data_IF_473979801912
#
_entry.id   IF_473979801912
#
_cell.length_a   1.000
_cell.length_b   1.000
_cell.length_c   1.000
_cell.angle_alpha   90.00
_cell.angle_beta   90.00
_cell.angle_gamma   90.00
#
_symmetry.space_group_name_H-M   'P 1'
#
loop_
_entity.id
_entity.type
_entity.pdbx_description
1 polymer ?
#
# COMPACT_ATOMS: atom_id res chain seq x y z
N UNK A 1 13.57 25.73 -15.44
CA UNK A 1 14.04 25.45 -14.36
C UNK A 1 12.07 25.10 -13.65
N UNK A 2 12.43 23.53 -12.96
CA UNK A 2 11.24 22.71 -13.18
C UNK A 2 12.13 23.00 -11.20
N UNK A 3 10.84 23.59 -10.75
CA UNK A 3 11.00 23.23 -9.09
C UNK A 3 10.10 22.01 -8.91
N UNK A 4 10.81 21.15 -8.44
CA UNK A 4 10.51 20.15 -7.81
C UNK A 4 10.14 20.49 -6.33
N UNK A 5 9.01 20.36 -6.16
CA UNK A 5 8.80 20.34 -4.47
C UNK A 5 8.77 18.80 -3.85
N UNK A 6 10.21 18.62 -3.77
CA UNK A 6 10.19 17.29 -2.88
C UNK A 6 9.51 17.50 -1.64
N UNK A 7 8.32 17.08 -1.56
CA UNK A 7 7.71 16.60 0.13
C UNK A 7 8.62 15.12 0.02
N UNK A 8 10.03 15.44 1.04
CA UNK A 8 10.31 14.43 1.70
C UNK A 8 9.09 13.74 2.23
N UNK A 9 8.41 12.56 1.74
CA UNK A 9 8.09 11.54 2.32
C UNK A 9 8.75 11.26 3.58
N UNK A 10 7.83 10.86 4.89
CA UNK A 10 9.04 10.90 5.62
C UNK A 10 8.79 9.14 5.40
N UNK A 11 10.04 9.18 4.52
CA UNK A 11 10.49 7.95 4.57
C UNK A 11 10.65 6.66 5.85
N UNK A 12 9.73 6.02 5.81
CA UNK A 12 9.55 5.28 7.32
C UNK A 12 10.41 4.42 7.21
N UNK A 13 11.64 5.24 7.11
CA UNK A 13 12.78 4.07 7.85
C UNK A 13 12.16 3.72 9.03
N UNK A 14 11.16 2.65 9.44
CA UNK A 14 11.57 2.37 10.47
C UNK A 14 12.66 2.19 11.05
N UNK A 15 13.70 2.93 11.23
CA UNK A 15 14.88 2.64 12.14
C UNK A 15 14.24 2.71 13.81
N UNK A 16 14.29 1.18 14.00
CA UNK A 16 14.85 1.07 15.86
C UNK A 16 15.48 1.89 15.91
N UNK A 17 15.69 2.88 15.65
CA UNK A 17 16.90 2.90 16.71
C UNK A 17 17.06 2.19 18.06
N UNK A 18 18.09 1.81 18.16
CA UNK A 18 18.04 0.94 19.61
C UNK A 18 18.84 2.38 20.03
N UNK A 19 17.69 2.80 20.96
CA UNK A 19 17.61 4.10 21.60
C UNK A 19 19.02 3.41 23.09
N UNK A 20 19.83 4.14 23.04
CA UNK A 20 20.86 4.05 24.31
C UNK A 20 19.59 4.33 25.22
N UNK A 21 19.76 3.05 25.93
CA UNK A 21 19.03 2.73 26.83
C UNK A 21 18.83 3.61 28.43
N UNK A 22 17.88 4.57 28.15
CA UNK A 22 17.24 4.58 29.51
C UNK A 22 15.62 3.84 29.65
N UNK A 23 15.76 2.70 29.81
CA UNK A 23 15.14 1.56 29.89
C UNK A 23 13.49 1.66 31.18
N UNK A 24 13.25 2.55 30.59
CA UNK A 24 11.70 2.58 31.46
C UNK A 24 10.80 2.74 30.50
N UNK A 25 10.77 2.15 29.89
CA UNK A 25 9.58 1.64 29.18
C UNK A 25 8.71 0.76 30.08
N UNK A 26 7.37 1.01 30.01
CA UNK A 26 6.10 0.17 31.44
C UNK A 26 5.95 -1.23 30.35
N UNK A 27 6.36 -2.39 31.15
CA UNK A 27 6.22 -3.57 30.13
C UNK A 27 4.76 -3.63 30.48
N UNK A 28 3.98 -3.22 29.60
CA UNK A 28 2.56 -3.48 29.69
C UNK A 28 2.60 -4.84 29.86
N UNK A 29 2.00 -5.48 30.85
CA UNK A 29 1.61 -6.53 31.24
C UNK A 29 0.09 -7.35 31.06
N UNK A 30 -0.72 -6.30 30.80
CA UNK A 30 -2.24 -6.59 30.72
C UNK A 30 -2.54 -7.45 29.18
N UNK A 31 -3.01 -8.75 29.94
CA UNK A 31 -3.82 -9.87 29.01
C UNK A 31 -5.28 -9.42 29.06
N UNK A 32 -5.70 -8.48 29.30
CA UNK A 32 -7.05 -8.17 28.79
C UNK A 32 -7.13 -7.61 26.79
N UNK A 33 -6.66 -8.91 26.21
CA UNK A 33 -6.91 -8.73 24.47
C UNK A 33 -7.90 -8.38 23.76
N UNK A 34 -9.12 -7.92 25.08
CA UNK A 34 -10.28 -7.82 24.05
C UNK A 34 -11.45 -6.05 24.49
N UNK A 35 -10.13 -5.51 24.36
CA UNK A 35 -10.20 -3.67 24.51
C UNK A 35 -9.98 -3.14 22.85
N UNK A 36 -10.69 -2.80 22.40
CA UNK A 36 -10.64 -1.61 21.11
C UNK A 36 -9.61 -0.79 21.37
N UNK A 37 -8.70 -1.26 21.00
CA UNK A 37 -7.06 -0.41 21.27
C UNK A 37 -6.84 0.90 19.86
N UNK A 38 -6.69 1.98 20.78
CA UNK A 38 -6.80 3.36 19.94
C UNK A 38 -5.02 3.46 19.51
N UNK A 39 -4.47 3.44 18.66
CA UNK A 39 -3.27 3.11 18.89
C UNK A 39 -2.67 5.06 18.87
N UNK A 40 -3.43 5.93 18.94
CA UNK A 40 -3.15 7.28 19.34
C UNK A 40 -4.22 7.55 19.90
N UNK A 41 -3.93 7.32 21.63
CA UNK A 41 -4.59 8.01 22.32
C UNK A 41 -4.02 9.00 22.85
N UNK A 42 -4.53 10.75 23.45
CA UNK A 42 -3.81 11.18 23.27
C UNK A 42 -2.27 11.52 24.75
N UNK A 43 -2.19 10.30 25.45
CA UNK A 43 -1.04 10.85 26.53
C UNK A 43 -0.34 9.44 26.02
N UNK A 44 -0.41 8.48 25.23
CA UNK A 44 0.56 7.56 25.24
C UNK A 44 1.18 7.43 23.63
N UNK A 45 0.26 8.40 22.78
CA UNK A 45 0.47 8.55 21.57
C UNK A 45 2.21 8.78 20.81
N UNK A 46 2.75 9.65 21.98
CA UNK A 46 3.87 10.34 21.96
C UNK A 46 4.95 9.07 21.98
N UNK A 47 4.47 7.76 22.25
CA UNK A 47 5.92 6.69 22.11
C UNK A 47 5.36 5.85 21.13
N UNK A 48 4.66 6.07 20.45
CA UNK A 48 4.35 5.41 19.41
C UNK A 48 4.58 5.76 18.21
N UNK A 49 4.40 4.80 16.85
CA UNK A 49 5.01 5.37 15.73
C UNK A 49 4.20 6.02 15.12
N UNK A 50 4.29 7.27 13.84
CA UNK A 50 4.04 7.39 12.91
C UNK A 50 2.60 6.97 12.76
N UNK A 51 2.95 5.63 12.32
CA UNK A 51 2.08 4.70 11.60
C UNK A 51 1.15 3.74 12.04
N UNK A 52 0.28 3.08 11.90
CA UNK A 52 -0.10 1.91 12.91
C UNK A 52 0.27 0.89 12.49
N UNK A 53 0.36 -0.02 13.56
CA UNK A 53 1.38 -1.24 13.57
C UNK A 53 0.67 -2.47 15.20
N UNK A 54 -0.12 -3.08 14.62
CA UNK A 54 -0.64 -3.98 15.82
C UNK A 54 0.36 -3.86 16.89
N UNK A 55 -0.62 -4.62 18.26
CA UNK A 55 0.20 -4.91 19.32
C UNK A 55 0.90 -6.08 19.07
N UNK A 56 0.40 -7.06 18.91
CA UNK A 56 0.94 -8.15 17.92
C UNK A 56 1.18 -8.37 16.59
N UNK A 57 2.14 -8.64 15.96
CA UNK A 57 2.12 -9.19 14.74
C UNK A 57 2.29 -7.65 13.75
N UNK A 58 2.35 -8.20 12.44
CA UNK A 58 2.55 -6.90 11.50
C UNK A 58 1.08 -6.96 10.30
N UNK A 59 1.08 -5.86 9.88
CA UNK A 59 0.31 -5.37 8.72
C UNK A 59 0.91 -6.45 7.34
N UNK A 60 0.26 -6.94 7.08
CA UNK A 60 0.20 -6.97 5.57
C UNK A 60 -0.50 -6.14 4.54
N UNK A 61 -0.34 -6.41 2.86
CA UNK A 61 -1.49 -5.86 2.30
C UNK A 61 -2.77 -5.79 2.59
N UNK A 62 -2.92 -4.32 2.50
CA UNK A 62 -3.68 -3.49 3.21
C UNK A 62 -5.06 -3.49 2.30
N UNK A 63 -6.36 -3.53 2.38
CA UNK A 63 -7.72 -3.41 1.65
C UNK A 63 -8.22 -2.48 1.95
N UNK A 64 -7.92 -1.34 1.50
CA UNK A 64 -8.87 -0.12 2.26
C UNK A 64 -9.85 0.01 1.48
N UNK A 65 -10.77 0.30 1.74
CA UNK A 65 -12.35 1.46 1.23
C UNK A 65 -12.96 2.21 2.26
N UNK A 66 -13.70 3.26 1.59
CA UNK A 66 -14.75 4.12 2.33
C UNK A 66 -15.88 3.59 2.67
N UNK A 67 -16.13 3.30 3.52
CA UNK A 67 -17.81 2.86 4.37
C UNK A 67 -18.52 4.27 3.79
N UNK A 68 -19.66 4.35 3.01
CA UNK A 68 -20.57 4.89 2.81
C UNK A 68 -21.52 5.25 3.91
N UNK A 69 -21.51 4.40 4.52
CA UNK A 69 -22.60 4.18 5.63
C UNK A 69 -22.03 4.69 6.96
N UNK A 70 -21.02 4.35 7.36
CA UNK A 70 -20.30 4.90 8.54
C UNK A 70 -19.30 6.15 8.14
N UNK A 71 -19.33 6.45 6.59
CA UNK A 71 -18.24 7.61 6.79
C UNK A 71 -16.90 7.34 7.31
N UNK A 72 -16.53 6.28 7.27
CA UNK A 72 -14.70 5.96 7.46
C UNK A 72 -14.27 5.61 6.92
N UNK A 73 -13.00 5.45 6.84
CA UNK A 73 -12.06 4.60 5.76
C UNK A 73 -12.17 3.39 6.58
N UNK A 74 -11.79 2.04 6.41
CA UNK A 74 -12.04 1.08 6.75
C UNK A 74 -11.03 -0.19 5.77
N UNK A 75 -10.18 -0.24 6.34
CA UNK A 75 -8.78 -1.08 5.90
C UNK A 75 -8.81 -2.05 6.44
N UNK A 76 -9.46 -3.41 5.63
CA UNK A 76 -8.64 -4.90 6.09
C UNK A 76 -7.27 -5.18 5.58
N UNK A 77 -6.58 -6.00 6.32
CA UNK A 77 -5.45 -6.25 6.12
C UNK A 77 -4.85 -8.23 6.11
N UNK A 78 -4.05 -8.27 5.74
CA UNK A 78 -3.46 -9.64 6.53
C UNK A 78 -2.38 -9.49 7.53
N UNK A 79 -3.28 -10.34 8.98
CA UNK A 79 -2.53 -10.36 9.57
C UNK A 79 -1.16 -11.32 9.85
N UNK A 80 0.02 -10.82 10.00
CA UNK A 80 1.57 -11.77 9.84
C UNK A 80 1.93 -11.97 11.80
N UNK A 81 1.04 -13.04 12.09
CA UNK A 81 1.64 -13.09 13.77
C UNK A 81 3.33 -13.66 13.50
N UNK A 82 3.77 -14.18 12.51
CA UNK A 82 5.16 -14.64 12.81
C UNK A 82 5.30 -15.70 13.90
N UNK A 83 4.41 -16.25 14.07
CA UNK A 83 4.41 -17.40 14.95
C UNK A 83 5.47 -18.96 14.93
N UNK A 84 6.01 -19.01 13.66
CA UNK A 84 6.95 -19.91 13.45
C UNK A 84 6.17 -21.26 13.16
N UNK A 85 4.86 -20.99 12.90
CA UNK A 85 4.41 -22.25 12.66
C UNK A 85 3.43 -22.02 11.21
N UNK A 86 3.71 -21.70 10.45
CA UNK A 86 3.05 -20.67 8.94
C UNK A 86 3.70 -20.04 8.14
N UNK A 87 4.28 -19.90 7.20
CA UNK A 87 4.86 -18.66 6.49
C UNK A 87 3.31 -18.26 5.77
N UNK A 88 2.80 -18.94 5.25
CA UNK A 88 0.87 -18.26 4.84
C UNK A 88 -0.27 -18.33 5.68
N UNK A 89 0.32 -18.29 6.72
CA UNK A 89 -1.08 -18.10 7.56
C UNK A 89 -0.98 -16.75 8.35
N UNK A 90 -2.58 -16.13 7.33
CA UNK A 90 -2.66 -14.38 7.33
C UNK A 90 -3.97 -14.40 7.53
N UNK A 91 -4.93 -14.55 8.20
CA UNK A 91 -6.15 -13.87 8.49
C UNK A 91 -6.65 -12.88 8.51
N UNK A 92 -7.52 -12.02 7.59
CA UNK A 92 -8.04 -10.79 7.42
C UNK A 92 -8.15 -9.57 9.12
N UNK A 93 -7.58 -9.11 9.26
CA UNK A 93 -7.79 -8.36 10.47
C UNK A 93 -8.36 -6.94 10.01
N UNK A 94 -9.29 -6.04 10.58
CA UNK A 94 -9.95 -4.77 10.42
C UNK A 94 -9.28 -3.62 11.09
N UNK A 95 -9.29 -2.59 10.56
CA UNK A 95 -9.28 -1.55 11.27
C UNK A 95 -10.55 -0.19 10.48
N UNK A 96 -10.24 0.61 11.41
CA UNK A 96 -11.40 1.84 10.86
C UNK A 96 -10.67 3.42 11.77
N UNK A 97 -10.50 3.99 10.84
CA UNK A 97 -10.85 5.52 10.77
C UNK A 97 -11.49 6.46 10.21
N UNK A 98 -11.34 7.81 10.58
CA UNK A 98 -11.47 9.45 10.05
C UNK A 98 -10.97 10.13 9.78
N UNK A 99 -9.40 9.32 10.15
CA UNK A 99 -8.20 10.47 10.10
C UNK A 99 -7.34 10.38 9.34
N UNK A 100 -7.17 8.67 9.30
CA UNK A 100 -5.76 8.30 8.34
C UNK A 100 -4.76 8.65 9.15
N UNK A 101 -5.45 8.94 10.34
CA UNK A 101 -3.95 8.97 11.86
C UNK A 101 -4.05 7.93 12.78
N UNK A 102 -5.60 8.21 13.25
CA UNK A 102 -5.91 7.41 14.11
C UNK A 102 -6.63 5.94 13.73
N UNK A 103 -6.74 5.14 14.52
CA UNK A 103 -7.48 3.91 13.64
C UNK A 103 -8.20 2.81 15.13
N UNK A 104 -9.03 2.53 15.09
CA UNK A 104 -9.40 1.49 15.92
C UNK A 104 -9.44 0.04 14.65
N UNK A 105 -8.96 -0.45 15.81
CA UNK A 105 -9.00 -2.15 15.97
C UNK A 105 -9.70 -2.99 16.15
N UNK A 106 -10.66 -3.83 15.09
CA UNK A 106 -11.67 -4.93 15.27
C UNK A 106 -11.16 -5.72 15.27
N UNK A 107 -10.34 -6.47 15.15
CA UNK A 107 -9.01 -7.22 14.77
C UNK A 107 -9.85 -8.53 13.92
N UNK A 108 -9.71 -10.08 14.11
CA UNK A 108 -9.99 -10.81 12.71
C UNK A 108 -11.43 -10.51 12.51
N UNK A 109 -11.32 -10.22 10.96
CA UNK A 109 -12.79 -10.33 10.89
C UNK A 109 -13.26 -11.22 9.80
N UNK A 110 -12.27 -11.88 9.07
CA UNK A 110 -12.24 -12.98 8.41
C UNK A 110 -11.28 -14.15 8.61
N UNK A 111 -11.67 -14.93 9.48
CA UNK A 111 -10.67 -15.81 9.60
C UNK A 111 -10.25 -17.00 8.50
N UNK A 112 -8.92 -17.46 9.04
CA UNK A 112 -8.30 -18.55 7.92
C UNK A 112 -9.44 -19.49 7.92
N UNK A 113 -9.49 -20.53 6.92
CA UNK A 113 -9.87 -21.86 7.12
C UNK A 113 -9.53 -23.00 7.37
N UNK A 114 -10.01 -24.42 7.55
CA UNK A 114 -9.07 -25.37 7.64
C UNK A 114 -8.43 -25.87 6.77
N UNK A 115 -7.86 -27.05 7.00
CA UNK A 115 -6.43 -27.27 5.89
C UNK A 115 -7.38 -28.25 4.84
N UNK A 116 -8.76 -28.20 4.63
CA UNK A 116 -9.30 -29.01 3.83
C UNK A 116 -10.03 -28.47 3.15
N UNK A 117 -10.28 -26.72 3.33
CA UNK A 117 -11.15 -25.79 2.38
C UNK A 117 -9.89 -24.96 1.62
N UNK A 118 -10.50 -24.02 0.76
CA UNK A 118 -9.79 -23.22 0.33
C UNK A 118 -8.93 -22.46 0.65
N UNK A 119 -8.91 -22.09 1.24
CA UNK A 119 -8.57 -20.70 2.71
C UNK A 119 -7.68 -21.57 3.86
N UNK A 120 -7.11 -22.40 4.27
CA UNK A 120 -6.18 -22.58 4.91
C UNK A 120 -4.89 -21.19 5.54
N UNK A 121 -5.10 -20.62 4.30
CA UNK A 121 -4.49 -19.20 4.37
C UNK A 121 -5.31 -18.57 3.30
N UNK A 122 -5.03 -16.84 3.42
CA UNK A 122 -6.00 -15.79 3.16
C UNK A 122 -4.65 -14.69 2.42
N UNK A 123 -5.06 -14.53 0.87
CA UNK A 123 -4.05 -13.33 0.36
C UNK A 123 -4.95 -12.22 -0.01
N UNK A 124 -4.27 -11.35 -0.48
CA UNK A 124 -4.80 -10.09 -0.35
C UNK A 124 -6.58 -10.17 -1.40
N UNK A 125 -6.86 -8.88 -1.36
CA UNK A 125 -8.46 -8.78 -2.13
C UNK A 125 -9.13 -7.32 -2.26
N UNK A 126 -10.39 -7.58 -2.26
CA UNK A 126 -10.93 -5.51 -1.98
C UNK A 126 -12.83 -6.17 -1.70
N UNK A 127 -12.93 -4.78 -1.16
CA UNK A 127 -14.18 -4.88 -0.98
C UNK A 127 -15.03 -3.67 -1.35
N UNK A 128 -16.29 -4.11 -2.06
CA UNK A 128 -17.35 -3.39 -2.19
C UNK A 128 -18.76 -3.19 -1.85
N UNK A 129 -19.80 -2.30 -1.81
CA UNK A 129 -20.49 -2.04 -1.23
C UNK A 129 -21.53 -1.82 -2.16
N UNK A 130 -22.63 -2.83 -2.17
CA UNK A 130 -23.97 -2.90 -2.98
C UNK A 130 -25.13 -2.12 -2.32
N UNK A 131 -25.26 -0.95 -2.88
CA UNK A 131 -25.92 -0.07 -2.16
C UNK A 131 -27.84 -0.27 -2.22
N UNK A 132 -28.13 -1.65 -3.35
CA UNK A 132 -29.04 -2.19 -3.47
C UNK A 132 -29.62 -3.13 -2.52
N UNK A 133 -28.49 -3.97 -2.22
CA UNK A 133 -28.80 -5.05 -0.96
C UNK A 133 -28.25 -4.64 0.34
N UNK A 134 -27.94 -3.21 0.41
CA UNK A 134 -27.40 -2.77 1.45
C UNK A 134 -26.28 -3.64 1.96
N UNK A 135 -24.98 -4.76 0.93
CA UNK A 135 -24.23 -5.45 2.23
C UNK A 135 -22.74 -5.28 1.14
N UNK A 136 -21.93 -5.09 1.90
CA UNK A 136 -20.79 -5.51 1.86
C UNK A 136 -20.04 -6.79 1.35
N UNK A 137 -19.32 -7.07 -0.08
CA UNK A 137 -19.05 -7.95 -0.26
C UNK A 137 -17.45 -7.93 -0.32
N UNK A 138 -16.41 -8.57 0.40
CA UNK A 138 -15.12 -8.63 0.25
C UNK A 138 -14.63 -10.51 -0.35
N UNK A 139 -14.53 -9.62 -1.35
CA UNK A 139 -13.30 -10.50 -1.98
C UNK A 139 -12.10 -10.88 -2.54
N UNK A 140 -11.17 -12.10 -1.55
CA UNK A 140 -9.93 -12.14 -1.35
C UNK A 140 -9.59 -13.62 -1.88
N UNK A 141 -8.36 -13.85 -1.67
CA UNK A 141 -7.43 -14.97 -2.84
C UNK A 141 -7.58 -15.84 -0.84
N UNK A 142 -7.86 -16.95 -1.48
CA UNK A 142 -7.50 -18.74 -0.39
C UNK A 142 -6.33 -18.98 -0.98
N UNK A 143 -5.05 -19.56 -0.44
CA UNK A 143 -4.41 -20.05 -0.50
C UNK A 143 -4.21 -21.15 0.58
N UNK A 144 -3.84 -22.41 -0.66
CA UNK A 144 -3.54 -23.89 0.06
C UNK A 144 -2.56 -24.40 -0.79
N UNK A 145 -1.64 -25.35 -0.23
CA UNK A 145 -0.81 -26.14 -0.51
C UNK A 145 -0.80 -27.13 -2.02
N UNK A 146 -2.15 -27.46 -2.11
CA UNK A 146 -2.44 -28.74 -3.26
C UNK A 146 -2.54 -27.53 -4.26
N UNK A 147 -2.99 -28.15 -5.41
CA UNK A 147 -3.59 -27.32 -6.31
C UNK A 147 -4.99 -27.60 -6.70
N UNK A 148 -5.66 -26.41 -7.27
CA UNK A 148 -5.56 -25.54 -7.46
C UNK A 148 -4.54 -24.55 -6.39
N UNK A 149 -3.82 -23.86 -6.04
CA UNK A 149 -2.89 -23.07 -4.55
C UNK A 149 -3.87 -21.38 -4.53
N UNK A 150 -4.46 -21.22 -5.94
CA UNK A 150 -4.95 -20.00 -5.24
C UNK A 150 -6.23 -20.01 -6.44
N UNK A 151 -7.50 -19.63 -5.37
CA UNK A 151 -9.07 -19.33 -5.93
C UNK A 151 -9.29 -18.10 -5.40
N UNK A 152 -10.63 -17.28 -5.90
CA UNK A 152 -11.19 -16.35 -5.25
C UNK A 152 -12.24 -16.55 -4.96
N UNK A 153 -12.51 -16.09 -3.53
CA UNK A 153 -13.46 -16.05 -2.60
C UNK A 153 -14.08 -15.11 -2.25
N UNK A 154 -15.31 -15.51 -1.41
CA UNK A 154 -16.04 -14.28 -1.13
C UNK A 154 -16.74 -14.79 0.41
N UNK A 155 -16.87 -13.26 0.66
CA UNK A 155 -17.13 -12.98 2.41
C UNK A 155 -18.20 -11.69 2.22
N UNK A 156 -19.70 -11.74 2.89
CA UNK A 156 -20.22 -10.94 2.92
C UNK A 156 -20.46 -10.44 4.66
N UNK A 157 -21.00 -8.91 4.11
CA UNK A 157 -20.85 -8.51 5.93
C UNK A 157 -22.11 -7.41 5.55
N UNK A 158 -22.92 -7.01 6.60
CA UNK A 158 -24.17 -5.92 6.14
C UNK A 158 -24.05 -4.70 7.49
N UNK A 159 -22.64 -4.79 8.03
CA UNK A 159 -22.14 -3.47 9.43
C UNK A 159 -20.84 -3.67 9.21
N UNK A 160 -20.27 -4.16 8.21
CA UNK A 160 -18.29 -4.24 8.14
C UNK A 160 -17.89 -4.96 9.71
N UNK A 161 -18.96 -5.53 10.75
CA UNK A 161 -18.27 -6.03 11.95
C UNK A 161 -18.56 -7.83 12.03
N UNK A 162 -19.59 -8.31 11.36
CA UNK A 162 -19.55 -9.39 11.33
C UNK A 162 -19.55 -10.23 9.80
N UNK A 163 -18.25 -10.72 9.39
CA UNK A 163 -18.07 -11.28 8.01
C UNK A 163 -18.83 -12.85 8.09
N UNK A 164 -19.23 -12.90 7.17
CA UNK A 164 -19.92 -14.30 6.92
C UNK A 164 -19.36 -14.89 5.31
N UNK A 165 -18.75 -15.99 5.46
CA UNK A 165 -18.01 -16.34 4.37
C UNK A 165 -18.69 -17.46 3.23
N UNK A 166 -18.99 -16.71 1.72
CA UNK A 166 -19.69 -17.69 0.94
C UNK A 166 -19.54 -18.94 0.59
N UNK A 167 -19.76 -19.63 1.27
CA UNK A 167 -19.59 -21.14 0.88
C UNK A 167 -19.63 -21.62 -1.01
N UNK A 168 -21.18 -21.21 -1.27
CA UNK A 168 -21.33 -21.38 -2.55
C UNK A 168 -20.66 -20.52 -3.92
N UNK A 169 -19.97 -19.59 -3.36
CA UNK A 169 -18.79 -18.92 -3.72
C UNK A 169 -17.29 -19.02 -4.38
N UNK A 170 -16.75 -19.61 -5.75
CA UNK A 170 -15.64 -19.96 -5.75
C UNK A 170 -15.04 -19.55 -7.38
N UNK A 171 -14.64 -18.97 -7.60
CA UNK A 171 -13.56 -18.28 -9.03
C UNK A 171 -12.69 -19.04 -9.17
N UNK A 172 -12.34 -19.85 -9.73
CA UNK A 172 -10.87 -20.25 -10.59
C UNK A 172 -10.46 -19.61 -11.47
N UNK A 173 -9.12 -19.83 -11.39
CA UNK A 173 -8.36 -19.44 -13.04
C UNK A 173 -8.77 -19.97 -14.03
N UNK A 174 -9.06 -18.95 -15.33
CA UNK A 174 -9.93 -19.66 -16.36
C UNK A 174 -8.89 -20.64 -17.51
N UNK A 175 -8.49 -21.83 -16.77
CA UNK A 175 -7.54 -22.51 -17.71
C UNK A 175 -7.66 -22.68 -19.23
N UNK A 176 -9.27 -22.78 -19.18
CA UNK A 176 -9.30 -23.04 -21.26
C UNK A 176 -8.79 -21.51 -21.96
N UNK A 177 -8.61 -20.77 -21.34
CA UNK A 177 -8.02 -19.51 -21.50
C UNK A 177 -6.64 -19.16 -21.37
N UNK A 178 -6.06 -20.26 -21.12
CA UNK A 178 -4.42 -20.42 -20.74
C UNK A 178 -4.05 -19.91 -19.86
N UNK A 179 -4.80 -19.27 -18.86
CA UNK A 179 -3.99 -18.86 -17.49
C UNK A 179 -3.63 -20.01 -16.92
N UNK A 180 -2.45 -19.61 -15.63
CA UNK A 180 -1.99 -20.89 -14.55
C UNK A 180 -3.26 -20.98 -13.47
N UNK A 181 -3.44 -22.43 -13.28
CA UNK A 181 -4.03 -22.51 -11.88
C UNK A 181 -3.61 -22.07 -10.46
N UNK A 182 -2.20 -22.04 -10.39
CA UNK A 182 -1.73 -21.89 -9.56
C UNK A 182 -1.13 -20.43 -8.93
N UNK A 183 -1.45 -19.26 -9.98
CA UNK A 183 -1.51 -17.65 -9.94
C UNK A 183 -2.48 -17.15 -10.83
N UNK A 184 -3.14 -17.41 -9.27
CA UNK A 184 -4.52 -16.14 -9.93
C UNK A 184 -5.30 -15.30 -8.04
N UNK A 185 -4.57 -14.04 -8.18
CA UNK A 185 -4.86 -13.74 -6.75
C UNK A 185 -5.04 -12.31 -6.98
N UNK A 186 -5.48 -11.54 -5.78
CA UNK A 186 -5.53 -10.19 -5.50
C UNK A 186 -6.74 -9.43 -6.19
N UNK A 187 -7.61 -10.09 -6.39
CA UNK A 187 -9.37 -9.88 -6.64
C UNK A 187 -9.57 -8.29 -6.12
N UNK A 188 -10.22 -7.45 -7.22
CA UNK A 188 -9.96 -5.91 -7.05
C UNK A 188 -11.24 -5.43 -7.96
N UNK A 189 -12.34 -5.41 -6.91
CA UNK A 189 -13.58 -4.91 -7.26
C UNK A 189 -14.12 -3.40 -7.05
N UNK A 190 -14.83 -2.98 -8.45
CA UNK A 190 -15.47 -1.91 -8.54
C UNK A 190 -16.61 -1.85 -9.39
N UNK A 191 -17.59 -0.81 -9.14
CA UNK A 191 -18.41 -1.09 -9.80
C UNK A 191 -18.50 0.65 -11.24
N UNK A 192 -18.82 0.05 -12.23
CA UNK A 192 -18.31 1.28 -13.73
C UNK A 192 -20.10 1.45 -13.67
N UNK A 193 -20.13 2.76 -13.13
CA UNK A 193 -21.78 3.36 -13.89
C UNK A 193 -21.51 3.47 -15.18
N UNK A 194 -20.72 3.52 -16.11
CA UNK A 194 -21.17 3.59 -17.40
C UNK A 194 -21.41 2.77 -18.58
N UNK A 195 -20.98 1.48 -17.95
CA UNK A 195 -21.38 -0.02 -18.54
C UNK A 195 -22.42 -0.45 -17.44
N UNK A 196 -22.55 -0.03 -16.31
CA UNK A 196 -24.05 -0.47 -15.53
C UNK A 196 -23.90 -1.84 -14.41
N UNK A 197 -22.45 -2.13 -14.36
CA UNK A 197 -21.82 -3.50 -13.88
C UNK A 197 -20.37 -3.47 -13.13
N UNK A 198 -20.65 -4.50 -12.12
CA UNK A 198 -19.34 -4.72 -11.62
C UNK A 198 -17.87 -5.30 -12.39
N UNK A 199 -17.00 -4.86 -12.09
CA UNK A 199 -15.67 -5.15 -12.20
C UNK A 199 -14.90 -5.89 -11.52
N UNK A 200 -14.62 -6.70 -11.71
CA UNK A 200 -13.45 -7.85 -10.80
C UNK A 200 -11.94 -7.96 -12.14
N UNK A 201 -10.90 -6.85 -11.33
CA UNK A 201 -9.76 -7.49 -12.08
C UNK A 201 -9.02 -8.20 -10.74
N UNK A 202 -8.21 -9.31 -11.76
CA UNK A 202 -7.13 -10.53 -10.88
C UNK A 202 -5.97 -10.71 -11.67
N UNK A 203 -5.29 -10.64 -10.55
CA UNK A 203 -3.84 -11.19 -11.05
C UNK A 203 -3.49 -12.16 -11.29
N UNK A 204 -2.96 -12.31 -12.65
CA UNK A 204 -2.93 -13.93 -13.66
C UNK A 204 -1.52 -14.33 -14.05
N UNK A 205 -1.39 -15.34 -14.29
CA UNK A 205 0.02 -16.01 -15.19
C UNK A 205 -0.73 -16.43 -16.39
N UNK A 206 0.06 -16.33 -17.43
CA UNK A 206 0.01 -16.93 -18.67
C UNK A 206 1.35 -17.23 -19.29
N UNK A 207 1.99 -18.43 -19.62
CA UNK A 207 3.26 -18.26 -20.94
C UNK A 207 4.40 -17.99 -19.68
N UNK A 208 4.22 -17.52 -18.56
CA UNK A 208 5.00 -17.37 -17.58
C UNK A 208 5.09 -15.80 -17.46
N UNK A 209 4.37 -14.71 -18.08
CA UNK A 209 3.90 -13.61 -18.03
C UNK A 209 3.28 -13.31 -17.06
N UNK A 210 2.97 -12.30 -16.34
CA UNK A 210 1.85 -11.46 -15.92
C UNK A 210 0.76 -10.67 -16.26
N UNK A 211 -0.40 -11.11 -15.72
CA UNK A 211 -1.50 -10.40 -16.42
C UNK A 211 -2.51 -9.63 -15.40
N UNK A 212 -2.91 -8.74 -15.68
CA UNK A 212 -4.32 -8.15 -14.95
C UNK A 212 -5.69 -9.02 -15.94
N UNK A 213 -6.24 -9.53 -15.30
CA UNK A 213 -7.70 -9.92 -16.03
C UNK A 213 -9.44 -9.40 -15.75
N UNK A 214 -9.99 -9.46 -16.00
CA UNK A 214 -11.17 -8.27 -16.07
C UNK A 214 -12.12 -9.78 -16.31
N UNK A 215 -13.09 -9.57 -15.08
CA UNK A 215 -14.42 -10.41 -15.22
C UNK A 215 -15.59 -9.77 -14.67
N UNK A 216 -16.48 -9.47 -15.30
CA UNK A 216 -17.73 -8.52 -14.77
C UNK A 216 -19.03 -9.08 -14.41
N UNK A 217 -19.65 -8.74 -14.03
CA UNK A 217 -20.65 -9.05 -12.89
C UNK A 217 -22.02 -8.05 -12.98
N UNK A 218 -23.45 -8.60 -13.06
CA UNK A 218 -24.55 -7.82 -12.64
C UNK A 218 -25.18 -8.15 -11.53
N UNK A 219 -25.15 -9.21 -10.50
CA UNK A 219 -25.00 -9.37 -9.44
C UNK A 219 -24.15 -9.80 -7.75
N UNK A 220 -23.01 -9.63 -8.38
CA UNK A 220 -21.75 -9.72 -7.32
C UNK A 220 -21.56 -11.03 -7.05
N UNK A 221 -22.16 -12.05 -7.58
CA UNK A 221 -21.71 -13.40 -7.68
C UNK A 221 -20.99 -14.37 -9.04
N UNK A 222 -22.09 -13.99 -10.37
CA UNK A 222 -21.79 -14.77 -10.97
C UNK A 222 -21.16 -13.57 -12.11
N UNK A 223 -20.00 -14.47 -12.55
CA UNK A 223 -19.15 -13.33 -13.18
C UNK A 223 -18.28 -14.10 -14.31
N UNK A 224 -18.49 -13.38 -15.39
CA UNK A 224 -18.03 -13.57 -16.64
C UNK A 224 -16.70 -13.19 -17.18
N UNK A 225 -15.67 -14.07 -17.94
CA UNK A 225 -14.26 -13.67 -18.30
C UNK A 225 -14.83 -12.97 -19.01
N UNK A 226 -13.72 -11.58 -19.53
CA UNK A 226 -13.31 -10.70 -20.96
C UNK A 226 -12.49 -11.51 -21.37
N UNK A 227 -12.24 -11.07 -22.44
CA UNK A 227 -11.86 -12.03 -23.65
C UNK A 227 -10.81 -11.51 -23.77
N UNK A 228 -10.35 -10.18 -23.58
CA UNK A 228 -8.91 -9.41 -23.48
C UNK A 228 -8.59 -9.13 -22.16
N UNK A 229 -7.27 -9.07 -21.89
CA UNK A 229 -6.98 -8.97 -20.34
C UNK A 229 -7.30 -7.43 -20.18
N UNK A 230 -7.23 -6.97 -18.76
CA UNK A 230 -7.53 -5.32 -18.52
C UNK A 230 -6.29 -4.63 -18.87
N UNK A 231 -4.58 -5.63 -18.37
CA UNK A 231 -3.52 -5.02 -18.72
C UNK A 231 -2.73 -6.37 -18.61
N UNK A 232 -1.83 -6.25 -19.67
CA UNK A 232 -0.97 -7.58 -20.23
C UNK A 232 0.63 -7.02 -19.74
N UNK A 233 1.41 -7.96 -18.99
CA UNK A 233 2.49 -7.77 -19.09
C UNK A 233 3.65 -8.49 -20.00
N UNK A 234 4.27 -7.98 -20.64
CA UNK A 234 5.25 -7.78 -21.55
C UNK A 234 6.86 -8.27 -21.20
N UNK A 235 7.00 -8.10 -19.95
CA UNK A 235 8.23 -8.13 -19.49
C UNK A 235 8.89 -9.43 -18.34
N UNK A 236 7.95 -10.48 -18.36
CA UNK A 236 8.08 -11.92 -17.00
C UNK A 236 7.61 -11.11 -15.73
N UNK A 237 7.18 -10.31 -15.59
CA UNK A 237 7.14 -9.88 -14.38
C UNK A 237 5.26 -10.06 -13.85
N UNK A 238 5.16 -10.59 -12.64
CA UNK A 238 3.85 -10.40 -11.82
C UNK A 238 3.69 -9.71 -11.65
N UNK A 239 2.48 -8.58 -11.98
CA UNK A 239 1.54 -7.59 -10.86
C UNK A 239 0.94 -7.95 -9.99
N UNK A 240 0.69 -7.59 -9.12
CA UNK A 240 -0.06 -7.49 -7.79
C UNK A 240 -0.96 -6.48 -7.11
N UNK A 241 -1.95 -6.53 -6.08
CA UNK A 241 -2.76 -5.41 -5.78
C UNK A 241 -3.49 -4.50 -6.80
N UNK A 242 -3.79 -4.58 -8.36
CA UNK A 242 -4.64 -3.85 -8.97
C UNK A 242 -5.61 -3.22 -7.85
N UNK A 243 -5.73 -1.70 -8.28
CA UNK A 243 -6.75 -0.82 -7.90
C UNK A 243 -7.10 0.12 -9.30
N UNK A 244 -8.24 0.04 -9.12
CA UNK A 244 -8.55 1.10 -10.73
C UNK A 244 -9.29 2.44 -9.97
N UNK A 245 -9.50 3.26 -10.04
CA UNK A 245 -10.04 4.83 -9.56
C UNK A 245 -10.30 5.68 -10.32
N UNK A 246 -11.16 6.58 -10.60
CA UNK A 246 -11.24 7.80 -10.93
C UNK A 246 -10.83 9.21 -9.95
N UNK A 247 -10.24 9.88 -10.40
CA UNK A 247 -9.89 10.95 -9.67
C UNK A 247 -9.78 12.56 -10.61
N UNK A 248 -10.47 13.35 -10.16
CA UNK A 248 -10.44 14.27 -11.19
C UNK A 248 -11.22 13.70 -12.26
N UNK A 249 -10.47 14.31 -13.61
CA UNK A 249 -10.38 13.44 -14.52
C UNK A 249 -9.83 12.55 -15.20
N UNK A 250 -9.24 11.69 -14.56
CA UNK A 250 -8.25 10.75 -14.99
C UNK A 250 -8.65 9.53 -14.27
N UNK A 251 -8.86 8.72 -15.21
CA UNK A 251 -8.36 7.14 -14.61
C UNK A 251 -7.03 6.55 -14.38
N UNK A 252 -6.75 6.02 -13.15
CA UNK A 252 -5.97 5.73 -12.47
C UNK A 252 -6.07 4.18 -12.37
N UNK A 253 -4.87 3.52 -12.47
CA UNK A 253 -4.21 2.15 -11.99
C UNK A 253 -3.33 2.15 -11.47
N UNK A 254 -3.23 1.37 -10.21
CA UNK A 254 -2.03 1.06 -9.15
C UNK A 254 -2.28 -0.34 -8.86
N UNK A 255 -1.23 -0.25 -9.22
CA UNK A 255 -0.57 -1.90 -8.92
C UNK A 255 1.03 -1.74 -7.94
N UNK A 256 1.17 -3.04 -7.61
CA UNK A 256 2.74 -3.19 -6.77
C UNK A 256 3.41 -4.43 -8.39
N UNK A 257 4.65 -4.13 -8.36
CA UNK A 257 5.16 -4.78 -8.93
C UNK A 257 6.19 -6.09 -8.29
N UNK A 258 6.20 -6.90 -8.54
CA UNK A 258 7.39 -7.90 -7.90
C UNK A 258 8.70 -7.55 -8.06
N UNK A 259 9.11 -6.90 -9.03
CA UNK A 259 10.45 -6.73 -9.40
C UNK A 259 11.14 -7.51 -10.34
N UNK A 260 12.39 -7.60 -10.69
CA UNK A 260 13.07 -8.59 -11.19
C UNK A 260 14.31 -8.69 -10.23
N UNK A 261 15.74 -9.40 -10.97
CA UNK A 261 16.75 -9.80 -10.46
C UNK A 261 17.58 -8.36 -10.23
N UNK A 262 17.22 -7.08 -11.30
CA UNK A 262 17.78 -5.99 -11.66
C UNK A 262 16.76 -4.89 -11.21
N UNK A 263 15.54 -5.01 -10.94
CA UNK A 263 14.54 -3.86 -10.55
C UNK A 263 13.89 -4.23 -9.47
N UNK A 264 13.66 -3.60 -8.54
CA UNK A 264 13.21 -3.68 -7.24
C UNK A 264 11.69 -3.76 -7.35
N UNK A 265 11.15 -4.38 -5.96
CA UNK A 265 9.64 -4.81 -5.73
C UNK A 265 9.00 -3.00 -5.45
N UNK A 266 8.17 -2.76 -6.27
CA UNK A 266 7.49 -1.13 -5.72
C UNK A 266 6.52 -1.17 -6.38
N UNK A 267 5.58 -0.08 -5.94
CA UNK A 267 4.10 0.41 -5.95
C UNK A 267 4.12 1.46 -7.03
N UNK A 268 3.46 0.83 -8.06
CA UNK A 268 3.59 1.99 -9.44
C UNK A 268 1.90 2.21 -10.33
N UNK A 269 2.23 3.40 -11.03
CA UNK A 269 0.59 3.98 -11.27
C UNK A 269 0.67 3.81 -12.98
N UNK A 270 -0.24 3.62 -13.71
CA UNK A 270 -0.61 4.18 -14.74
C UNK A 270 -2.14 5.37 -14.75
N UNK A 271 -2.04 6.00 -15.89
CA UNK A 271 -3.35 6.95 -15.96
C UNK A 271 -3.69 7.45 -17.31
N UNK A 272 -4.65 7.43 -17.76
CA UNK A 272 -5.36 8.17 -18.68
C UNK A 272 -6.79 8.74 -18.38
N UNK A 273 -7.24 9.37 -19.43
CA UNK A 273 -8.14 10.03 -19.16
C UNK A 273 -9.67 9.82 -19.63
N UNK A 274 -9.95 7.95 -20.20
CA UNK A 274 -10.68 7.50 -19.90
C UNK A 274 -10.36 6.10 -19.23
N UNK A 275 -11.49 5.39 -18.94
CA UNK A 275 -11.46 3.75 -18.66
C UNK A 275 -10.40 2.54 -19.74
N UNK A 276 -11.13 2.84 -21.11
CA UNK A 276 -10.93 2.29 -22.24
C UNK A 276 -9.28 2.96 -22.70
N UNK A 277 -9.47 3.80 -22.20
CA UNK A 277 -7.67 4.30 -22.65
C UNK A 277 -6.63 3.67 -21.45
N UNK A 278 -6.96 3.73 -20.74
CA UNK A 278 -6.83 2.91 -19.08
C UNK A 278 -6.46 1.90 -19.66
N UNK A 279 -7.01 0.64 -20.23
CA UNK A 279 -6.85 -0.87 -20.50
C UNK A 279 -6.09 -0.70 -21.71
N UNK A 280 -6.69 -0.29 -22.55
CA UNK A 280 -5.68 0.25 -24.05
C UNK A 280 -4.10 0.69 -23.52
N UNK A 281 -3.56 1.01 -22.45
CA UNK A 281 -2.39 1.35 -22.32
C UNK A 281 -1.51 -0.26 -22.21
N UNK A 282 -1.70 -1.21 -23.57
CA UNK A 282 -1.56 -2.49 -23.61
C UNK A 282 -0.25 -2.01 -24.46
N UNK A 283 1.20 -2.91 -23.69
CA UNK A 283 2.20 -2.22 -24.74
C UNK A 283 2.20 -2.88 -25.70
N UNK A 284 2.11 -1.71 -26.92
CA UNK A 284 2.60 -2.54 -28.29
C UNK A 284 3.82 -2.69 -28.44
N UNK A 285 3.89 -3.68 -29.18
CA UNK A 285 5.73 -3.87 -29.66
C UNK A 285 6.69 -4.00 -28.44
N UNK A 286 6.27 -4.41 -27.38
CA UNK A 286 7.05 -4.18 -25.84
C UNK A 286 8.00 -2.69 -25.64
N UNK A 287 6.83 -1.85 -26.13
CA UNK A 287 7.25 -0.59 -26.11
C UNK A 287 6.25 0.29 -24.62
N UNK A 288 6.26 0.67 -23.66
CA UNK A 288 5.31 1.19 -22.70
C UNK A 288 5.19 2.33 -23.28
N UNK A 289 4.18 3.07 -23.69
CA UNK A 289 3.61 4.54 -23.94
C UNK A 289 4.71 5.16 -23.26
N UNK A 290 4.87 6.44 -23.48
CA UNK A 290 5.99 7.78 -23.46
C UNK A 290 5.79 7.59 -21.64
N UNK A 291 5.02 6.95 -20.96
CA UNK A 291 5.46 6.98 -19.31
C UNK A 291 6.21 5.98 -19.33
N UNK A 292 7.66 6.69 -18.43
CA UNK A 292 8.90 5.70 -17.93
C UNK A 292 8.14 5.05 -16.59
N UNK A 293 8.50 3.75 -16.51
CA UNK A 293 8.37 3.32 -15.38
C UNK A 293 8.78 3.77 -14.28
N UNK A 294 9.83 4.84 -14.10
CA UNK A 294 10.33 5.27 -13.28
C UNK A 294 9.93 6.25 -12.50
N UNK A 295 9.12 7.01 -13.49
CA UNK A 295 8.19 8.16 -13.23
C UNK A 295 7.07 7.93 -12.57
N UNK A 296 6.64 6.74 -12.58
CA UNK A 296 4.95 6.29 -11.66
C UNK A 296 5.28 5.58 -10.36
N UNK A 297 6.50 5.26 -10.18
CA UNK A 297 6.46 5.16 -8.59
C UNK A 297 5.71 5.62 -7.69
N UNK A 298 4.99 5.31 -6.68
CA UNK A 298 4.42 6.00 -5.64
C UNK A 298 5.12 5.09 -4.35
N UNK A 299 6.09 5.97 -3.74
CA UNK A 299 6.70 5.56 -3.00
C UNK A 299 8.32 5.10 -3.49
N UNK A 300 9.17 4.43 -2.33
CA UNK A 300 10.18 4.04 -2.70
C UNK A 300 10.23 2.54 -2.63
N UNK A 301 11.57 2.18 -2.40
CA UNK A 301 11.51 0.49 -2.22
C UNK A 301 10.96 -0.31 -1.34
N UNK A 302 10.94 0.17 -0.26
CA UNK A 302 10.18 -0.10 1.40
C UNK A 302 8.80 0.21 1.48
N UNK A 303 8.06 0.41 0.70
CA UNK A 303 6.60 0.29 0.50
C UNK A 303 5.86 -0.44 -0.80
N UNK A 304 4.72 -1.54 -0.10
CA UNK A 304 4.60 -2.47 -1.03
C UNK A 304 3.03 -2.80 -0.58
N UNK A 305 2.36 -3.37 -2.06
CA UNK A 305 1.20 -3.63 -1.83
C UNK A 305 0.14 -2.33 -1.41
N UNK A 306 0.49 -1.43 -2.18
CA UNK A 306 -0.53 -0.10 -2.10
C UNK A 306 -1.56 -0.59 -2.81
N UNK A 307 -2.80 0.29 -1.89
CA UNK A 307 -4.05 0.26 -2.10
C UNK A 307 -4.64 1.34 -2.36
N UNK A 308 -5.78 1.63 -3.02
CA UNK A 308 -6.48 3.23 -2.30
C UNK A 308 -7.71 3.07 -2.01
N UNK A 309 -8.28 4.04 -1.18
CA UNK A 309 -9.49 4.25 -1.30
C UNK A 309 -9.59 5.86 -0.87
N UNK A 310 -10.37 6.20 -1.42
CA UNK A 310 -10.85 7.93 -1.04
C UNK A 310 -12.68 8.27 -0.56
N UNK A 311 -12.94 9.12 0.01
CA UNK A 311 -13.82 9.86 0.25
C UNK A 311 -14.30 11.25 -0.89
N UNK A 312 -14.89 11.90 -0.21
CA UNK A 312 -15.59 12.90 -1.03
C UNK A 312 -14.40 14.08 -1.37
N UNK A 313 -13.78 14.22 -0.64
CA UNK A 313 -12.65 15.34 -0.64
C UNK A 313 -11.37 14.81 -1.02
N UNK A 314 -10.75 13.43 -0.47
CA UNK A 314 -9.55 12.83 -0.55
C UNK A 314 -9.31 11.79 -0.77
N UNK A 315 -8.30 11.26 -1.30
CA UNK A 315 -7.76 9.68 -1.58
C UNK A 315 -6.73 9.62 -1.00
N UNK A 316 -6.78 8.20 -0.50
CA UNK A 316 -5.65 8.07 0.12
C UNK A 316 -4.82 6.61 -0.49
N UNK A 317 -3.65 6.84 -0.42
CA UNK A 317 -2.97 4.94 -0.70
C UNK A 317 -2.70 4.39 0.58
N UNK A 318 -2.57 3.44 0.64
CA UNK A 318 -2.22 2.23 2.30
C UNK A 318 -1.26 1.47 1.89
N UNK A 319 -0.14 0.93 2.02
CA UNK A 319 0.67 -0.25 1.77
C UNK A 319 1.43 -0.34 3.26
N UNK A 320 2.47 -1.04 3.04
CA UNK A 320 3.11 -1.69 4.02
C UNK A 320 4.91 -1.37 4.16
N UNK A 321 5.39 -1.05 5.01
CA UNK A 321 6.90 -0.69 5.34
C UNK A 321 7.51 -2.18 6.07
N UNK A 322 8.41 -3.16 5.26
CA UNK A 322 9.07 -4.19 5.92
C UNK A 322 9.48 -4.39 6.95
N UNK A 323 9.91 -5.17 8.03
CA UNK A 323 10.79 -4.96 8.81
C UNK A 323 11.91 -5.77 8.25
N UNK A 324 13.08 -5.64 8.87
CA UNK A 324 14.06 -6.46 8.40
C UNK A 324 15.19 -6.82 9.77
N UNK A 325 15.12 -7.98 9.14
CA UNK A 325 16.06 -8.51 10.19
C UNK A 325 17.03 -7.90 11.03
N UNK A 326 17.01 -8.33 12.17
CA UNK A 326 18.10 -7.74 12.97
C UNK A 326 17.80 -6.01 13.37
N UNK A 327 16.88 -5.57 12.72
CA UNK A 327 16.30 -4.26 12.84
C UNK A 327 17.68 -3.22 12.33
N UNK A 328 18.67 -4.09 11.15
CA UNK A 328 19.21 -3.13 10.93
C UNK A 328 19.05 -2.99 9.10
N UNK A 329 19.43 -1.74 8.89
CA UNK A 329 19.83 -0.99 7.46
C UNK A 329 19.90 -2.32 6.33
N UNK A 330 21.18 -2.83 6.50
CA UNK A 330 21.41 -4.00 5.53
C UNK A 330 20.65 -5.51 5.54
N UNK A 331 19.47 -5.69 6.79
CA UNK A 331 19.29 -6.64 7.16
C UNK A 331 17.86 -7.08 5.48
N UNK A 332 17.93 -8.41 5.67
CA UNK A 332 16.85 -8.87 4.77
C UNK A 332 15.39 -8.06 5.40
N UNK A 333 14.48 -8.24 4.14
CA UNK A 333 13.39 -7.56 4.46
C UNK A 333 12.44 -8.34 4.74
N UNK A 334 11.62 -8.46 5.58
CA UNK A 334 10.54 -9.86 5.74
C UNK A 334 9.44 -9.13 4.71
N UNK A 335 7.94 -10.08 4.67
CA UNK A 335 7.05 -9.34 4.09
C UNK A 335 6.33 -9.31 5.83
N UNK A 336 5.25 -8.03 5.40
CA UNK A 336 4.56 -7.28 6.07
C UNK A 336 5.63 -6.02 7.00
N UNK A 337 4.56 -5.41 7.76
CA UNK A 337 5.37 -4.66 8.82
C UNK A 337 4.29 -3.56 9.24
N UNK A 338 4.76 -2.26 9.06
CA UNK A 338 4.11 -1.03 9.74
C UNK A 338 2.70 -0.84 8.43
N UNK A 339 1.95 -0.24 8.90
CA UNK A 339 1.01 0.73 7.87
C UNK A 339 1.55 1.78 7.40
N UNK A 340 1.45 2.05 6.11
CA UNK A 340 2.10 3.42 6.10
C UNK A 340 0.61 3.92 5.62
N UNK A 341 0.44 5.00 5.58
CA UNK A 341 -0.83 5.81 4.68
C UNK A 341 -0.14 7.48 3.95
N UNK A 342 -0.34 7.45 3.04
CA UNK A 342 -0.26 8.63 2.23
C UNK A 342 -1.08 9.56 1.76
N UNK A 343 -1.39 10.78 1.63
CA UNK A 343 -2.57 11.46 0.69
C UNK A 343 -1.91 11.17 -0.97
N UNK A 344 -2.99 10.76 -1.78
CA UNK A 344 -2.34 11.69 -3.46
C UNK A 344 -2.84 12.57 -3.72
N UNK A 345 -2.43 13.14 -4.31
CA UNK A 345 -2.34 14.61 -4.93
C UNK A 345 -2.27 14.62 -6.31
N UNK A 346 -3.31 14.66 -6.78
CA UNK A 346 -3.93 14.90 -8.50
C UNK A 346 -2.97 16.36 -9.29
N UNK A 347 -1.92 16.01 -9.75
CA UNK A 347 -1.39 17.18 -10.59
C UNK A 347 -2.20 17.30 -11.75
N UNK A 348 -1.64 19.13 -12.01
CA UNK A 348 -2.70 19.20 -13.34
C UNK A 348 -2.40 18.94 -14.24
N UNK A 349 -1.47 18.22 -15.22
CA UNK A 349 -0.87 17.12 -15.80
C UNK A 349 -1.42 15.85 -15.44
N UNK A 350 -2.40 15.24 -14.67
CA UNK A 350 -2.68 13.87 -14.43
C UNK A 350 -1.92 13.21 -13.48
N UNK A 351 -0.28 13.59 -13.54
CA UNK A 351 0.13 12.95 -12.63
C UNK A 351 0.25 12.62 -10.96
N UNK A 352 0.24 11.87 -10.50
CA UNK A 352 0.32 11.46 -9.11
C UNK A 352 1.68 12.05 -8.01
N UNK A 353 1.28 12.93 -6.89
CA UNK A 353 2.06 13.10 -6.18
C UNK A 353 1.68 12.52 -4.58
N UNK A 354 2.30 12.52 -3.26
CA UNK A 354 2.20 11.96 -2.52
C UNK A 354 2.25 13.34 -1.41
N UNK A 355 1.71 12.88 -0.50
CA UNK A 355 1.72 13.76 0.70
C UNK A 355 1.51 13.48 2.08
N UNK A 356 1.97 13.80 3.09
CA UNK A 356 1.21 13.20 4.64
C UNK A 356 0.10 13.54 4.63
N UNK A 357 -0.98 13.09 5.38
CA UNK A 357 -2.10 12.84 5.72
C UNK A 357 -2.36 13.70 6.75
N UNK A 358 -3.68 14.75 6.33
CA UNK A 358 -3.25 16.46 7.09
C UNK A 358 -3.06 15.89 8.81
N UNK A 359 -3.87 15.16 9.34
CA UNK A 359 -4.02 14.50 11.23
C UNK A 359 -2.78 14.34 11.33
N UNK A 360 -1.61 12.95 10.31
CA UNK A 360 -0.30 13.20 10.77
C UNK A 360 0.16 14.19 10.79
N UNK A 361 0.37 15.38 9.85
CA UNK A 361 1.20 16.27 9.46
C UNK A 361 1.37 17.05 11.44
N UNK A 362 -0.48 17.46 11.37
CA UNK A 362 -0.61 18.08 12.43
C UNK A 362 0.33 18.13 13.87
N UNK A 363 0.34 16.58 14.07
CA UNK A 363 1.05 15.99 14.85
C UNK A 363 2.41 16.66 15.32
N UNK A 364 3.18 17.09 14.49
CA UNK A 364 4.10 17.98 14.39
C UNK A 364 4.33 19.25 14.21
N UNK A 365 3.74 19.55 15.47
CA UNK A 365 3.39 21.27 15.83
C UNK A 365 4.82 21.92 16.26
N UNK A 366 5.47 21.37 17.07
CA UNK A 366 6.83 22.08 17.49
C UNK A 366 8.15 22.61 16.43
N UNK A 367 8.11 23.61 15.83
CA UNK A 367 9.49 23.68 14.99
C UNK A 367 10.55 23.65 15.89
N UNK A 368 11.35 22.83 14.85
CA UNK A 368 13.18 22.77 15.23
C UNK A 368 14.71 23.09 14.82
N UNK A 369 15.16 23.86 15.12
CA UNK A 369 16.40 24.58 13.99
C UNK A 369 17.05 23.59 13.99
N UNK A 370 17.77 23.46 12.79
CA UNK A 370 18.85 22.46 12.25
C UNK A 370 19.56 23.23 12.77
N UNK A 371 20.79 22.93 13.49
CA UNK A 371 21.92 23.17 13.85
C UNK A 371 23.13 22.60 13.25
N UNK A 372 23.33 23.63 12.30
CA UNK A 372 24.91 22.83 11.18
C UNK A 372 25.59 22.32 12.14
N UNK A 373 26.48 21.69 11.81
CA UNK A 373 27.50 20.67 12.21
C UNK A 373 28.90 20.85 11.25
N UNK A 374 28.53 20.66 10.52
CA UNK A 374 29.93 20.12 9.26
C UNK A 374 29.23 20.14 7.64
N UNK A 375 30.38 21.20 7.09
CA UNK A 375 29.59 21.51 5.11
C UNK A 375 31.15 20.61 4.72
N UNK A 376 30.72 19.84 3.53
CA UNK A 376 32.00 19.11 2.85
C UNK A 376 32.05 19.60 1.86
N UNK A 377 32.65 19.71 0.93
CA UNK A 377 32.98 19.80 -0.70
C UNK A 377 32.13 21.48 -0.78
N UNK A 378 31.56 22.20 -2.00
CA UNK A 378 31.20 23.61 -2.62
C UNK A 378 29.66 23.56 -1.66
N UNK A 379 29.87 24.02 -0.69
CA UNK A 379 28.70 24.37 -0.33
C UNK A 379 28.51 26.18 0.17
N UNK A 380 27.83 26.75 -0.39
CA UNK A 380 27.20 28.29 -0.66
C UNK A 380 26.24 28.00 0.79
N UNK A 381 25.95 29.11 1.76
CA UNK A 381 24.73 29.29 2.85
C UNK A 381 24.22 30.49 2.52
N UNK A 382 22.98 30.59 2.16
CA UNK A 382 21.97 31.48 2.47
C UNK A 382 21.15 31.35 3.98
N UNK A 383 20.53 32.65 4.05
CA UNK A 383 19.76 33.17 5.22
C UNK A 383 18.84 31.67 5.37
N UNK A 384 18.06 30.99 4.36
CA UNK A 384 17.25 29.49 4.54
C UNK A 384 17.34 28.75 3.56
N UNK A 385 18.60 28.67 3.41
CA UNK A 385 18.66 27.54 2.01
C UNK A 385 20.57 27.19 2.09
N UNK A 386 20.69 26.19 1.61
CA UNK A 386 22.12 25.43 0.71
C UNK A 386 21.91 25.59 -0.36
N UNK A 387 22.96 25.91 -1.79
CA UNK A 387 23.69 25.40 -2.86
C UNK A 387 24.62 24.55 -2.65
N UNK A 388 24.27 23.62 -3.20
CA UNK A 388 25.35 22.50 -3.10
C UNK A 388 25.95 22.08 -4.36
N UNK A 389 26.97 21.85 -4.60
CA UNK A 389 27.52 21.26 -5.70
C UNK A 389 27.99 19.89 -5.49
N UNK A 390 28.34 19.18 -6.62
CA UNK A 390 28.43 17.83 -6.99
C UNK A 390 29.65 17.61 -5.70
N UNK A 391 29.28 16.01 -4.91
CA UNK A 391 30.08 15.72 -3.70
C UNK A 391 30.12 16.19 -2.45
N UNK A 392 29.70 17.57 -2.40
CA UNK A 392 29.22 17.99 -1.28
C UNK A 392 27.89 17.91 -0.33
N UNK A 393 27.97 18.10 0.92
CA UNK A 393 26.84 17.40 2.09
C UNK A 393 26.69 18.94 3.21
N UNK A 394 26.08 18.92 3.59
CA UNK A 394 25.65 19.39 4.85
C UNK A 394 25.08 18.78 6.01
N UNK A 395 26.04 18.36 6.78
CA UNK A 395 25.79 17.43 7.92
C UNK A 395 24.85 18.56 9.43
N UNK A 396 23.75 17.84 9.72
CA UNK A 396 22.99 18.98 10.86
C UNK A 396 23.57 18.27 12.56
N UNK A 397 22.83 18.97 13.48
CA UNK A 397 22.96 18.08 14.54
C UNK A 397 21.68 16.81 14.88
N UNK A 398 22.12 16.23 15.88
CA UNK A 398 21.16 15.33 15.72
C UNK A 398 19.68 15.56 15.91
N UNK A 399 19.00 15.12 15.54
CA UNK A 399 17.08 15.03 15.65
C UNK A 399 17.07 14.04 16.80
N UNK A 400 15.97 14.48 17.20
CA UNK A 400 14.97 13.32 18.14
C UNK A 400 14.29 12.18 17.18
N UNK A 401 13.72 11.35 17.76
CA UNK A 401 13.22 9.97 16.49
C UNK A 401 12.35 10.31 16.16
N UNK A 402 11.59 11.45 16.23
CA UNK A 402 10.34 11.67 15.37
C UNK A 402 10.35 12.98 14.89
N UNK A 403 10.43 13.45 13.54
CA UNK A 403 10.62 14.89 13.18
C UNK A 403 9.98 14.64 12.13
N UNK A 404 8.96 15.74 11.28
CA UNK A 404 8.80 16.05 9.94
C UNK A 404 9.55 17.29 9.54
N UNK A 405 10.08 16.62 8.17
CA UNK A 405 11.77 17.59 7.49
C UNK A 405 10.50 18.20 6.44
N UNK A 406 10.62 19.61 6.34
CA UNK A 406 10.46 19.74 5.20
C UNK A 406 11.41 20.32 4.37
N UNK A 407 11.45 20.10 2.94
CA UNK A 407 12.77 20.89 1.81
C UNK A 407 12.04 21.13 1.16
N UNK A 408 12.47 21.74 0.18
CA UNK A 408 12.38 22.18 -1.34
C UNK A 408 13.81 22.30 -1.87
N UNK A 409 13.77 21.76 -2.95
CA UNK A 409 15.17 21.13 -3.74
C UNK A 409 14.79 21.54 -5.25
N UNK A 410 15.82 22.38 -5.65
CA UNK A 410 15.89 23.03 -7.08
C UNK A 410 17.47 22.42 -7.95
N UNK A 411 16.80 21.80 -8.45
CA UNK A 411 17.60 20.98 -9.67
C UNK A 411 17.96 21.36 -11.41
N UNK A 412 19.10 21.98 -11.36
CA UNK A 412 18.94 22.65 -13.12
C UNK A 412 18.62 21.47 -13.77
N UNK A 413 17.89 21.83 -15.34
CA UNK A 413 17.66 21.15 -15.81
C UNK A 413 18.34 20.05 -16.82
N UNK A 414 19.53 20.91 -16.71
CA UNK A 414 20.88 19.98 -17.03
C UNK A 414 21.97 19.08 -16.61
N UNK A 415 21.04 18.56 -15.37
CA UNK A 415 22.28 18.11 -14.39
C UNK A 415 21.46 16.56 -14.06
N UNK A 416 21.64 15.29 -14.58
CA UNK A 416 21.19 14.55 -13.90
C UNK A 416 21.94 14.13 -11.96
N UNK A 417 21.40 15.33 -11.70
CA UNK A 417 22.30 15.14 -10.30
C UNK A 417 21.47 14.39 -9.51
N UNK A 418 21.88 13.33 -8.50
CA UNK A 418 21.38 12.29 -7.58
C UNK A 418 21.59 12.88 -5.87
N UNK A 419 20.50 13.43 -5.39
CA UNK A 419 20.54 14.44 -4.13
C UNK A 419 19.50 13.43 -3.29
N UNK A 420 19.56 13.33 -2.02
CA UNK A 420 18.81 12.82 -0.80
C UNK A 420 19.04 13.21 0.44
N UNK A 421 18.27 12.91 1.21
CA UNK A 421 18.51 13.12 2.71
C UNK A 421 19.35 11.92 3.04
N UNK A 422 20.36 12.09 3.67
CA UNK A 422 20.62 10.78 4.63
C UNK A 422 20.93 10.77 6.23
N UNK A 423 20.20 9.73 6.60
CA UNK A 423 20.74 9.29 7.81
C UNK A 423 21.28 8.72 8.44
N UNK A 424 21.82 9.21 8.98
CA UNK A 424 23.72 8.60 10.08
C UNK A 424 22.98 8.13 10.99
N UNK A 425 23.39 6.55 11.49
CA UNK A 425 23.13 5.89 13.06
C UNK A 425 24.62 7.12 13.78
N UNK A 426 24.26 7.58 14.58
CA UNK A 426 25.52 7.98 15.54
C UNK A 426 25.78 7.24 16.93
N UNK A 427 25.56 5.61 16.18
CA UNK A 427 26.56 4.69 17.69
C UNK A 427 27.66 5.31 17.45
#
# INVERSE_FOLDING_TARGET
MKTMILMASILCLSISFAACSDDNSPVITDKNLNETTTFFSSTESNNYTTYYKPYVGYVGDPMPFFDPVSKEFRILYLQDDRDGNSTIYHPIHELATTDVANYISFREAIPCGTAVEDDPAIGTGSTVYDEATKTYYTYYTGHKATEPREVILLATSKDCKIWTKDRSFRLSAPIEAGYDKNEFRDPYVFYDATAQCYRMLVSALKNGDGYIIEFTSTNLHDWDLKPEPFFNNIWGRFYECPDVFQMGSYWYMVYSSQGTKNEPAVVQYFYAQTLEELKGIAVENGQFPTFVPHEGWLDGVSFYAGKTAGDDTNRYLWGWCPTREGQKTTGTKSWAGALVAHRLIQNGDGTLSLDVPQAISAKYSQSVTLAEKTKVGDVTVNTSSYTLKANSFVRFARLRSRNKITMTATIPEENEAVFGLSFVDCS
#
